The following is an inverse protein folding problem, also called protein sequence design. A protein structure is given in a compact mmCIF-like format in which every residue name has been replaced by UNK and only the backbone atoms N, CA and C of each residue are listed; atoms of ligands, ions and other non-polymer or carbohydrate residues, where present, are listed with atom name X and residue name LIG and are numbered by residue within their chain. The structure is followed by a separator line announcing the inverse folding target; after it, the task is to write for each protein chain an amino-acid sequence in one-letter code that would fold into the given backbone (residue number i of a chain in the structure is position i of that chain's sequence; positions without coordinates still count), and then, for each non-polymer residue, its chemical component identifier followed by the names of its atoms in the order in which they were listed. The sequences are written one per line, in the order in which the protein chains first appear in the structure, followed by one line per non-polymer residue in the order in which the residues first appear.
data_IF_685124950095
#
_entry.id   IF_685124950095
#
_cell.length_a   1.000
_cell.length_b   1.000
_cell.length_c   1.000
_cell.angle_alpha   90.00
_cell.angle_beta   90.00
_cell.angle_gamma   90.00
#
_symmetry.space_group_name_H-M   'P 1'
#
loop_
_entity.id
_entity.type
_entity.pdbx_description
1 polymer ?
#
# COMPACT_ATOMS: atom_id res chain seq x y z
N UNK A 1 -7.57 9.39 15.63
CA UNK A 1 -6.61 9.73 14.64
C UNK A 1 -6.41 8.93 13.59
N UNK A 2 -6.26 9.09 12.79
CA UNK A 2 -6.79 8.18 11.15
C UNK A 2 -5.29 7.04 11.20
N UNK A 3 -5.52 6.04 10.88
CA UNK A 3 -3.79 5.15 10.39
C UNK A 3 -3.98 4.52 9.39
N UNK A 4 -2.85 4.77 8.54
CA UNK A 4 -2.29 4.92 6.82
C UNK A 4 -1.57 4.19 6.98
N UNK A 5 -1.07 3.60 6.23
CA UNK A 5 -0.12 2.35 6.17
C UNK A 5 -0.04 2.38 4.65
N UNK A 6 1.56 2.68 4.07
CA UNK A 6 1.78 2.89 2.79
C UNK A 6 2.87 2.28 2.63
N UNK A 7 2.62 1.16 1.85
CA UNK A 7 4.00 -0.39 0.90
C UNK A 7 4.24 0.47 0.04
N UNK A 8 5.58 0.90 -0.21
CA UNK A 8 6.33 1.40 -1.35
C UNK A 8 7.48 0.78 -1.71
N UNK A 9 7.72 0.79 -2.59
CA UNK A 9 9.41 -0.19 -3.64
C UNK A 9 10.47 1.63 -3.71
N UNK A 10 11.46 1.53 -3.43
CA UNK A 10 12.68 2.56 -3.66
C UNK A 10 11.90 4.18 -3.47
N UNK A 11 11.51 4.43 -2.78
CA UNK A 11 10.72 5.87 -2.14
C UNK A 11 9.65 6.33 -3.06
N UNK A 12 9.27 5.43 -3.68
CA UNK A 12 7.66 5.58 -4.70
C UNK A 12 6.52 6.14 -4.14
N UNK A 13 6.18 6.52 -2.70
CA UNK A 13 5.22 6.89 -2.29
C UNK A 13 5.56 8.31 -1.42
N UNK A 14 7.28 8.01 -1.15
CA UNK A 14 7.57 9.76 -0.40
C UNK A 14 7.25 10.98 -0.39
N UNK A 15 6.75 11.28 -2.16
CA UNK A 15 5.85 12.86 -2.09
C UNK A 15 4.77 12.94 -1.85
N UNK A 16 3.91 11.78 -1.45
CA UNK A 16 2.81 11.57 -1.16
C UNK A 16 2.81 11.68 0.48
N UNK A 17 3.94 11.02 0.97
CA UNK A 17 3.92 11.00 2.31
C UNK A 17 4.07 12.04 3.07
N UNK A 18 5.47 12.75 2.20
CA UNK A 18 5.92 13.94 2.89
C UNK A 18 4.96 15.35 2.71
N UNK A 19 3.67 15.03 1.19
CA UNK A 19 3.13 16.27 2.06
C UNK A 19 1.83 16.15 2.95
N UNK A 20 1.34 15.13 3.47
CA UNK A 20 0.66 13.95 4.70
C UNK A 20 1.35 14.70 5.71
N UNK A 21 1.91 14.73 5.71
CA UNK A 21 3.09 14.82 7.06
C UNK A 21 2.71 16.13 7.37
N UNK A 22 3.50 17.03 6.01
CA UNK A 22 3.46 18.39 6.35
C UNK A 22 2.18 18.92 6.62
N UNK A 23 1.27 18.70 5.82
CA UNK A 23 -0.34 19.35 6.06
C UNK A 23 -1.22 18.59 6.99
N UNK A 24 -1.24 17.50 7.19
CA UNK A 24 -2.48 16.99 8.04
C UNK A 24 -1.93 16.20 8.91
N UNK A 25 -0.96 15.97 9.78
CA UNK A 25 -0.20 15.20 10.76
C UNK A 25 -1.25 15.14 12.13
N UNK A 26 -2.04 16.69 12.26
CA UNK A 26 -3.11 16.22 13.29
C UNK A 26 -4.31 15.00 13.11
N UNK A 27 -4.23 15.08 11.46
CA UNK A 27 -5.40 13.92 11.85
C UNK A 27 -5.53 12.75 10.96
N UNK A 28 -4.41 12.64 10.70
CA UNK A 28 -3.47 11.12 10.12
C UNK A 28 -1.82 10.90 10.62
N UNK A 29 -2.13 9.50 11.20
CA UNK A 29 -0.73 9.29 11.04
C UNK A 29 -0.54 8.16 10.05
N UNK A 30 0.85 8.63 9.78
CA UNK A 30 1.59 7.69 8.19
C UNK A 30 2.47 6.68 8.98
N UNK A 31 2.43 5.96 8.61
CA UNK A 31 3.58 4.55 8.46
C UNK A 31 3.83 3.91 7.29
N UNK A 32 5.35 3.69 6.94
CA UNK A 32 5.85 3.10 6.05
C UNK A 32 6.39 2.28 5.62
N UNK A 33 5.91 1.32 5.26
CA UNK A 33 6.69 -0.08 4.94
C UNK A 33 7.37 -0.23 3.48
N UNK A 34 8.46 0.01 3.29
CA UNK A 34 9.52 -0.03 2.33
C UNK A 34 10.00 -1.52 2.12
N UNK A 35 9.63 -2.57 0.75
CA UNK A 35 10.15 -3.51 0.09
C UNK A 35 11.21 -3.33 -1.06
N UNK A 36 12.47 -2.87 -0.23
CA UNK A 36 13.95 -2.35 -1.13
C UNK A 36 14.96 -3.46 -1.47
N UNK A 37 15.07 -3.78 -2.48
CA UNK A 37 15.66 -5.28 -3.09
C UNK A 37 15.61 -5.65 -4.16
N UNK A 38 16.58 -6.30 -4.75
CA UNK A 38 16.12 -7.48 -6.01
C UNK A 38 15.29 -8.47 -5.70
N UNK A 39 13.84 -8.25 -6.06
CA UNK A 39 12.91 -9.32 -6.18
C UNK A 39 12.76 -10.02 -7.31
N UNK A 40 12.86 -11.31 -7.21
CA UNK A 40 12.44 -12.30 -8.44
C UNK A 40 11.65 -11.39 -9.33
N UNK A 41 11.52 -11.83 -10.66
CA UNK A 41 10.38 -11.49 -11.65
C UNK A 41 9.38 -12.18 -11.18
N UNK A 42 9.12 -13.17 -10.27
CA UNK A 42 7.90 -14.31 -10.32
C UNK A 42 7.72 -14.00 -8.67
N UNK A 43 6.74 -13.97 -8.21
CA UNK A 43 6.73 -14.19 -6.55
C UNK A 43 5.37 -14.84 -6.12
N UNK A 44 6.09 -16.53 -5.95
CA UNK A 44 4.53 -17.13 -5.81
C UNK A 44 4.20 -17.46 -4.51
N UNK A 45 4.87 -16.79 -3.48
CA UNK A 45 4.63 -16.86 -2.23
C UNK A 45 5.22 -14.81 -1.16
N UNK A 46 3.73 -14.37 -1.21
CA UNK A 46 4.23 -12.46 -1.19
C UNK A 46 4.72 -12.71 0.78
N UNK A 47 4.51 -13.61 0.93
CA UNK A 47 4.80 -14.01 3.03
C UNK A 47 5.99 -13.76 3.31
N UNK A 48 7.22 -13.83 2.66
CA UNK A 48 8.48 -13.35 2.80
C UNK A 48 8.45 -12.19 2.61
N UNK A 49 7.82 -11.16 2.54
CA UNK A 49 8.20 -9.64 2.09
C UNK A 49 7.02 -8.81 2.43
N UNK A 50 5.60 -9.30 2.68
CA UNK A 50 4.45 -9.04 3.74
C UNK A 50 4.27 -8.99 4.88
N UNK A 51 4.04 -8.35 5.87
CA UNK A 51 3.57 -8.77 6.53
C UNK A 51 2.46 -9.25 7.13
N UNK A 52 2.41 -10.39 8.17
CA UNK A 52 1.14 -11.20 8.22
C UNK A 52 -0.51 -10.94 8.42
N UNK A 53 -0.01 -9.34 9.36
CA UNK A 53 -1.32 -8.74 9.45
C UNK A 53 -1.17 -6.72 9.34
N UNK A 54 -2.05 -6.12 9.03
CA UNK A 54 -2.02 -4.96 8.38
C UNK A 54 -3.01 -4.23 9.40
N UNK A 55 -2.20 -3.61 10.36
CA UNK A 55 -2.86 -2.88 11.41
C UNK A 55 -3.10 -1.16 10.35
N UNK A 56 -4.36 -1.04 10.06
CA UNK A 56 -4.36 0.16 9.70
C UNK A 56 -5.97 0.60 9.58
N UNK A 57 -6.25 1.42 9.23
CA UNK A 57 -7.17 2.19 8.64
C UNK A 57 -7.70 2.63 7.18
N UNK A 58 -6.36 2.65 6.51
CA UNK A 58 -6.35 2.70 5.25
C UNK A 58 -5.37 2.09 5.00
N UNK A 59 -4.86 1.55 3.55
CA UNK A 59 -3.58 0.93 3.05
C UNK A 59 -3.56 1.80 1.59
N UNK A 60 -2.40 2.26 1.43
CA UNK A 60 -1.45 3.11 0.29
C UNK A 60 -0.83 2.22 -0.43
N UNK A 61 -1.12 1.33 -2.03
CA UNK A 61 -0.33 0.41 -2.56
C UNK A 61 0.10 1.57 -3.57
N UNK A 62 1.40 1.58 -3.22
CA UNK A 62 2.78 2.60 -4.11
C UNK A 62 3.70 1.05 -4.95
N UNK A 63 3.37 -0.26 -4.80
CA UNK A 63 4.36 -1.38 -4.86
C UNK A 63 4.18 -1.29 -6.51
N UNK A 64 5.58 -1.78 -6.97
CA UNK A 64 5.27 -2.16 -8.39
C UNK A 64 5.56 -3.18 -9.27
N UNK A 65 6.01 -4.01 -7.69
CA UNK A 65 6.03 -5.34 -8.04
C UNK A 65 4.58 -6.13 -8.30
N UNK A 66 3.89 -6.54 -9.57
CA UNK A 66 2.63 -7.25 -9.48
C UNK A 66 2.36 -7.89 -8.64
N UNK A 67 2.75 -8.43 -8.43
CA UNK A 67 2.49 -10.60 -7.06
C UNK A 67 2.26 -9.38 -5.86
N UNK A 68 3.77 -8.77 -5.66
CA UNK A 68 3.36 -8.15 -4.06
C UNK A 68 2.32 -7.14 -3.61
N UNK A 69 1.52 -6.73 -4.95
CA UNK A 69 0.69 -5.97 -5.17
C UNK A 69 -0.64 -6.26 -4.78
N UNK A 70 -0.71 -7.66 -5.93
CA UNK A 70 -1.48 -8.53 -5.82
C UNK A 70 -2.48 -9.07 -4.19
N UNK A 71 -1.13 -10.12 -3.61
CA UNK A 71 -1.22 -10.37 -2.65
C UNK A 71 -1.85 -9.68 -1.18
N UNK A 72 -0.93 -7.95 -1.57
CA UNK A 72 -1.44 -6.74 -0.68
C UNK A 72 -3.29 -6.70 -0.20
N UNK A 73 -3.68 -6.51 -1.82
CA UNK A 73 -4.80 -6.11 -1.93
C UNK A 73 -5.68 -7.00 -1.67
N UNK A 74 -5.24 -8.73 -2.06
CA UNK A 74 -6.32 -9.66 -1.26
C UNK A 74 -5.99 -9.78 0.05
N UNK A 75 -4.91 -9.46 0.93
CA UNK A 75 -4.93 -9.50 2.36
C UNK A 75 -5.74 -8.24 2.99
N UNK A 76 -5.98 -7.02 2.13
CA UNK A 76 -6.70 -5.89 2.86
C UNK A 76 -7.98 -5.96 2.59
N UNK A 77 -8.53 -6.97 1.52
CA UNK A 77 -9.71 -7.43 1.51
C UNK A 77 -10.24 -8.47 2.45
N UNK A 78 -9.59 -9.53 2.66
CA UNK A 78 -9.86 -10.53 3.98
C UNK A 78 -9.90 -9.41 5.16
N UNK A 79 -8.87 -8.46 5.20
CA UNK A 79 -9.03 -8.01 6.80
C UNK A 79 -9.97 -7.02 7.07
N UNK A 80 -10.59 -6.67 5.31
CA UNK A 80 -11.60 -5.86 5.74
C UNK A 80 -11.39 -4.31 5.80
N UNK A 81 -9.64 -4.23 5.29
CA UNK A 81 -9.39 -2.61 5.15
C UNK A 81 -9.50 -2.43 3.77
N UNK A 82 -9.84 -1.03 3.46
CA UNK A 82 -10.05 -0.35 2.67
C UNK A 82 -8.21 -0.04 2.10
N UNK A 83 -7.98 -0.32 0.80
CA UNK A 83 -7.25 0.26 -0.01
C UNK A 83 -7.17 0.95 -1.72
N UNK A 84 -6.20 1.65 -1.57
CA UNK A 84 -6.01 2.69 -2.70
C UNK A 84 -4.37 2.18 -3.30
N UNK A 85 -4.58 1.31 -4.39
CA UNK A 85 -3.58 1.29 -5.72
C UNK A 85 -3.39 1.68 -6.72
N UNK A 86 -2.32 2.82 -6.35
CA UNK A 86 -1.62 4.24 -6.93
C UNK A 86 -1.75 3.87 -8.77
N UNK A 87 -2.20 3.96 -9.41
CA UNK A 87 -1.46 3.32 -11.21
C UNK A 87 -1.59 2.23 -11.63
N UNK A 88 -2.49 1.18 -10.65
CA UNK A 88 -2.71 -0.02 -11.50
C UNK A 88 -3.86 -0.04 -11.72
N UNK A 89 -4.74 -0.88 -13.36
CA UNK A 89 -6.26 -1.09 -13.18
C UNK A 89 -6.47 -1.96 -12.69
N UNK A 90 -6.82 -1.88 -11.32
CA UNK A 90 -7.39 -3.82 -11.16
C UNK A 90 -8.84 -2.70 -10.85
N UNK A 91 -10.04 -3.66 -11.39
CA UNK A 91 -11.48 -3.83 -10.74
C UNK A 91 -11.51 -4.68 -9.86
N UNK A 92 -12.27 -4.23 -9.09
CA UNK A 92 -12.20 -4.78 -7.29
C UNK A 92 -13.29 -4.18 -6.39
N UNK A 93 -14.10 -4.84 -5.95
CA UNK A 93 -15.01 -4.37 -5.12
C UNK A 93 -14.24 -3.45 -3.78
N UNK A 94 -13.09 -2.79 -3.56
CA UNK A 94 -12.54 -1.93 -2.28
C UNK A 94 -11.64 -1.34 -3.20
N UNK A 95 -11.39 -1.42 -4.33
CA UNK A 95 -10.05 -0.98 -4.94
C UNK A 95 -10.53 0.67 -5.86
N UNK A 96 -10.37 1.74 -4.72
CA UNK A 96 -10.77 2.87 -5.54
C UNK A 96 -10.15 3.86 -6.18
N UNK A 97 -10.71 4.26 -7.21
CA UNK A 97 -9.59 4.94 -8.61
C UNK A 97 -9.99 5.95 -8.88
N UNK A 98 -9.08 6.85 -8.29
CA UNK A 98 -9.12 8.42 -8.50
C UNK A 98 -9.55 8.75 -10.20
N UNK A 99 -10.72 9.37 -10.79
CA UNK A 99 -10.59 9.75 -11.88
C UNK A 99 -9.61 10.76 -12.96
N UNK A 100 -9.65 10.51 -13.88
CA UNK A 100 -8.42 11.47 -14.71
C UNK A 100 -9.60 12.70 -15.47
#
# INVERSE_FOLDING_TARGET
MQKVVVFQQNGSGERKVAGVREHGSDIVRIETVAIDGALPPVIDDARGYLPDKIDADLVLDYLRHQDLSHDLVAMCVEQGIPVVSSGKKRTGRQVMIPPT
#
